data_IF_029368682354
#
_entry.id   IF_029368682354
#
_cell.length_a   1.000
_cell.length_b   1.000
_cell.length_c   1.000
_cell.angle_alpha   90.00
_cell.angle_beta   90.00
_cell.angle_gamma   90.00
#
_symmetry.space_group_name_H-M   'P 1'
#
loop_
_entity.id
_entity.type
_entity.pdbx_description
1 polymer ?
#
# COMPACT_ATOMS: atom_id res chain seq x y z
N UNK A 1 -22.53 -16.70 -26.21
CA UNK A 1 -23.11 -15.73 -25.41
C UNK A 1 -21.71 -16.09 -24.05
N UNK A 2 -20.94 -14.84 -24.52
CA UNK A 2 -19.33 -14.42 -23.83
C UNK A 2 -19.52 -14.41 -22.82
N UNK A 3 -19.18 -15.38 -21.69
CA UNK A 3 -19.68 -15.50 -20.02
C UNK A 3 -18.40 -14.77 -19.61
N UNK A 4 -18.11 -13.35 -19.39
CA UNK A 4 -17.67 -12.28 -18.41
C UNK A 4 -16.25 -13.09 -18.07
N UNK A 5 -15.82 -12.47 -18.83
CA UNK A 5 -13.87 -12.21 -18.37
C UNK A 5 -14.22 -11.35 -16.94
N UNK A 6 -14.20 -11.74 -15.62
CA UNK A 6 -14.38 -11.62 -14.53
C UNK A 6 -12.75 -11.83 -13.98
N UNK A 7 -11.64 -10.63 -14.11
CA UNK A 7 -10.89 -10.79 -14.07
C UNK A 7 -10.67 -10.72 -12.53
N UNK A 8 -10.65 -11.69 -12.04
CA UNK A 8 -10.27 -11.76 -10.81
C UNK A 8 -8.35 -11.12 -10.71
N UNK A 9 -8.41 -10.16 -10.83
CA UNK A 9 -7.21 -9.48 -10.73
C UNK A 9 -6.71 -9.76 -8.95
N UNK A 10 -6.30 -11.14 -8.92
CA UNK A 10 -4.99 -11.77 -7.85
C UNK A 10 -4.30 -10.43 -8.01
N UNK A 11 -4.53 -9.24 -7.55
CA UNK A 11 -3.61 -8.56 -6.71
C UNK A 11 -3.22 -9.19 -5.49
N UNK A 12 -1.89 -9.25 -5.69
CA UNK A 12 -1.27 -9.75 -4.89
C UNK A 12 -1.55 -8.91 -3.25
N UNK A 13 -2.32 -8.45 -2.80
CA UNK A 13 -2.39 -7.50 -1.63
C UNK A 13 -1.59 -8.33 -0.52
N UNK A 14 -1.01 -8.90 -0.83
CA UNK A 14 -0.30 -9.51 0.23
C UNK A 14 0.57 -8.79 1.52
N UNK A 15 0.02 -8.58 2.51
CA UNK A 15 0.32 -7.98 3.87
C UNK A 15 1.91 -8.24 3.69
N UNK A 16 3.04 -7.13 3.32
CA UNK A 16 4.45 -7.47 3.64
C UNK A 16 4.53 -7.88 5.04
N UNK A 17 5.31 -8.47 5.34
CA UNK A 17 5.99 -9.80 6.59
C UNK A 17 7.33 -9.14 6.90
N UNK A 18 8.19 -8.29 7.52
CA UNK A 18 7.04 -7.62 8.45
C UNK A 18 6.35 -6.37 8.33
N UNK A 19 5.53 -5.83 9.18
CA UNK A 19 5.01 -5.01 8.99
C UNK A 19 5.46 -3.42 9.00
N UNK A 20 6.19 -2.83 8.69
CA UNK A 20 7.10 -1.66 9.22
C UNK A 20 5.78 0.09 8.97
N UNK A 21 5.67 -0.18 10.36
CA UNK A 21 4.88 1.44 10.77
C UNK A 21 5.73 2.17 11.61
N UNK A 22 5.62 3.30 11.83
CA UNK A 22 6.48 4.52 12.51
C UNK A 22 7.22 3.72 13.46
N UNK A 23 6.29 3.16 14.58
CA UNK A 23 7.10 2.86 15.55
C UNK A 23 8.36 1.77 15.44
N UNK A 24 8.02 0.78 14.20
CA UNK A 24 9.58 -0.24 14.09
C UNK A 24 9.95 -0.01 13.02
N UNK A 25 10.03 1.19 12.44
CA UNK A 25 10.89 1.79 11.75
C UNK A 25 12.33 2.09 11.90
N UNK A 26 13.29 1.77 11.30
CA UNK A 26 14.18 2.48 12.44
C UNK A 26 15.30 3.46 11.41
N UNK A 27 16.07 4.35 11.99
CA UNK A 27 16.98 5.40 11.77
C UNK A 27 16.67 5.55 10.47
N UNK A 28 17.46 4.73 10.08
CA UNK A 28 18.10 4.55 8.32
C UNK A 28 16.31 4.60 7.23
N UNK A 29 15.61 3.84 7.87
CA UNK A 29 14.87 3.25 7.14
C UNK A 29 13.93 4.72 6.67
N UNK A 30 13.46 5.85 7.82
CA UNK A 30 12.77 6.89 8.31
C UNK A 30 13.97 8.15 7.50
N UNK A 31 15.19 7.78 7.31
CA UNK A 31 15.71 8.98 6.29
C UNK A 31 15.49 8.88 5.13
N UNK A 32 16.01 7.64 4.75
CA UNK A 32 15.65 6.96 3.43
C UNK A 32 14.36 7.56 3.10
N UNK A 33 13.32 7.51 3.75
CA UNK A 33 11.58 7.49 3.13
C UNK A 33 11.77 9.40 2.80
N UNK A 34 12.37 10.03 3.84
CA UNK A 34 12.15 11.33 3.90
C UNK A 34 12.85 11.78 2.99
N UNK A 35 13.96 11.43 2.18
CA UNK A 35 14.83 11.48 0.54
C UNK A 35 14.21 11.22 -0.34
N UNK A 36 12.88 10.52 -0.29
CA UNK A 36 11.94 9.87 -1.19
C UNK A 36 11.61 10.79 -2.07
N UNK A 37 11.05 10.35 -3.53
CA UNK A 37 10.25 11.54 -3.98
C UNK A 37 8.46 11.34 -3.32
N UNK A 38 7.82 12.19 -4.06
CA UNK A 38 6.63 12.28 -3.20
C UNK A 38 5.71 11.75 -4.26
N UNK A 39 4.57 11.31 -4.61
CA UNK A 39 3.98 10.62 -5.10
C UNK A 39 2.40 10.94 -4.65
N UNK A 40 1.47 10.76 -5.65
CA UNK A 40 0.08 11.19 -5.80
C UNK A 40 -0.15 9.67 -6.24
N UNK A 41 -1.84 9.66 -5.21
CA UNK A 41 -2.54 8.56 -5.50
C UNK A 41 -3.91 8.45 -5.08
N UNK A 42 -4.84 7.39 -5.34
CA UNK A 42 -6.19 7.44 -4.19
C UNK A 42 -6.01 6.01 -3.84
N UNK A 43 -6.90 5.96 -2.70
CA UNK A 43 -6.70 4.56 -1.50
C UNK A 43 -8.34 3.67 -2.36
N UNK A 44 -7.11 2.96 -2.48
CA UNK A 44 -8.40 1.69 -2.84
C UNK A 44 -9.16 1.32 -2.19
N UNK A 45 -8.29 0.55 -0.79
CA UNK A 45 -8.79 0.13 -0.13
C UNK A 45 -8.17 0.61 1.23
N UNK A 46 -9.02 0.48 2.45
CA UNK A 46 -8.73 1.13 3.98
C UNK A 46 -9.61 0.62 4.86
N UNK A 47 -8.88 -0.09 5.90
CA UNK A 47 -9.91 -0.80 7.31
C UNK A 47 -9.41 -0.05 8.42
N UNK A 48 -10.47 0.84 8.43
CA UNK A 48 -10.34 1.46 9.53
C UNK A 48 -10.00 1.20 11.12
N UNK A 49 -10.79 -0.20 11.19
CA UNK A 49 -10.88 -1.11 12.44
C UNK A 49 -9.38 -1.92 12.59
N UNK A 50 -8.97 -2.26 11.13
CA UNK A 50 -7.41 -2.81 10.97
C UNK A 50 -6.32 -2.22 11.28
N UNK A 51 -6.36 -0.71 10.65
CA UNK A 51 -4.81 -0.06 10.75
C UNK A 51 -4.70 0.18 9.01
N UNK A 52 -5.28 -0.84 8.33
CA UNK A 52 -4.06 -0.99 6.90
C UNK A 52 -4.95 -0.59 5.84
N UNK A 53 -4.30 -0.24 4.90
CA UNK A 53 -4.87 -0.31 3.23
C UNK A 53 -3.72 -0.71 1.86
N UNK A 54 -4.34 -0.40 1.11
CA UNK A 54 -3.71 0.18 -0.54
C UNK A 54 -3.99 1.32 -1.08
N UNK A 55 -2.47 1.98 -1.72
CA UNK A 55 -2.86 2.81 -2.57
C UNK A 55 -2.54 2.65 -4.30
N UNK A 56 -2.95 3.18 -5.08
CA UNK A 56 -2.87 2.67 -6.01
C UNK A 56 -2.34 4.06 -6.52
N UNK A 57 -1.37 4.36 -7.01
CA UNK A 57 -0.66 5.26 -7.19
C UNK A 57 -0.89 6.05 -8.81
N UNK A 58 -1.17 7.26 -8.72
CA UNK A 58 -1.22 8.08 -10.39
C UNK A 58 -0.68 7.86 -11.41
N UNK A 59 1.03 7.11 -10.73
CA UNK A 59 1.85 6.76 -12.02
C UNK A 59 1.52 5.34 -12.66
N UNK A 60 0.66 4.66 -12.17
CA UNK A 60 0.44 3.46 -12.65
C UNK A 60 1.39 2.36 -11.82
N UNK A 61 1.92 2.82 -11.36
CA UNK A 61 3.12 1.85 -10.36
C UNK A 61 2.26 0.59 -9.25
N UNK A 62 3.12 -0.14 -8.95
CA UNK A 62 2.36 -1.40 -8.37
C UNK A 62 1.50 -0.37 -6.76
N UNK A 63 0.64 -1.51 -6.22
CA UNK A 63 -0.07 -0.98 -5.33
C UNK A 63 0.58 -0.83 -4.11
N UNK A 64 0.85 0.55 -3.34
CA UNK A 64 1.60 0.50 -1.90
C UNK A 64 0.84 0.25 -1.30
N UNK A 65 1.35 -0.54 0.19
CA UNK A 65 0.83 -1.02 1.17
C UNK A 65 0.98 -0.18 1.99
N UNK A 66 -0.13 0.55 2.50
CA UNK A 66 -0.47 1.73 4.09
C UNK A 66 -0.83 1.21 5.34
N UNK A 67 0.23 1.61 6.32
CA UNK A 67 -0.13 0.94 7.79
C UNK A 67 -0.13 2.72 8.60
N UNK A 68 -1.41 2.92 9.21
CA UNK A 68 -1.77 3.74 10.17
C UNK A 68 -1.81 2.98 11.20
N UNK A 69 -1.01 3.51 12.16
CA UNK A 69 -0.36 3.33 13.47
C UNK A 69 -0.98 4.37 14.25
N UNK A 70 -2.12 4.79 14.89
CA UNK A 70 -2.01 6.05 16.06
C UNK A 70 -1.38 5.46 17.41
#
# INVERSE_FOLDING_TARGET
MTESTTAKLELDLSIPSPIIHKRNRTSSQSERAALGEHGRGTIEFFCRTKGHGFISPDDGSEHVFVHVFE
#
